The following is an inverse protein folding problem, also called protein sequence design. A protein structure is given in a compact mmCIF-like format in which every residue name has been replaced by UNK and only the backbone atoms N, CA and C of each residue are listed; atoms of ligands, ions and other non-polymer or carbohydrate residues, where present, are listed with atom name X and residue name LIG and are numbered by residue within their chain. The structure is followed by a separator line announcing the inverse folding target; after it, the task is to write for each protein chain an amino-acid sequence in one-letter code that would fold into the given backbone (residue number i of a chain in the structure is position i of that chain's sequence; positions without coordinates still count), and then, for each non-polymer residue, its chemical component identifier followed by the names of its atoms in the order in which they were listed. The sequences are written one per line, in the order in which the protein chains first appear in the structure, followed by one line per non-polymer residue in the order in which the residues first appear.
data_IF_377940322169
#
_entry.id   IF_377940322169
#
_cell.length_a   1.000
_cell.length_b   1.000
_cell.length_c   1.000
_cell.angle_alpha   90.00
_cell.angle_beta   90.00
_cell.angle_gamma   90.00
#
_symmetry.space_group_name_H-M   'P 1'
#
loop_
_entity.id
_entity.type
_entity.pdbx_description
1 polymer ?
#
# COMPACT_ATOMS: atom_id res chain seq x y z
N UNK A 1 1.18 -0.49 27.66
CA UNK A 1 1.49 -1.35 26.56
C UNK A 1 1.86 -2.78 26.56
N UNK A 2 1.00 -3.65 25.81
CA UNK A 2 1.57 -5.22 26.32
C UNK A 2 1.15 -5.52 24.78
N UNK A 3 2.35 -6.82 24.62
CA UNK A 3 2.19 -7.16 22.96
C UNK A 3 1.48 -8.41 23.72
N UNK A 4 0.62 -8.64 22.25
CA UNK A 4 -0.18 -10.09 22.38
C UNK A 4 0.68 -11.36 22.40
N UNK A 5 1.82 -11.14 22.36
CA UNK A 5 2.80 -12.70 22.04
C UNK A 5 3.17 -12.30 23.93
N UNK A 6 3.30 -11.54 24.55
CA UNK A 6 3.38 -11.43 26.31
C UNK A 6 2.26 -12.26 26.60
N UNK A 7 0.83 -12.59 26.51
CA UNK A 7 -0.20 -12.54 27.34
C UNK A 7 -0.40 -14.51 26.53
N UNK A 8 0.60 -14.88 25.66
CA UNK A 8 0.52 -16.29 25.26
C UNK A 8 1.43 -17.16 26.34
N UNK A 9 1.34 -17.25 27.70
CA UNK A 9 2.08 -18.03 28.33
C UNK A 9 1.67 -19.59 27.55
N UNK A 10 3.33 -20.60 27.49
CA UNK A 10 3.03 -22.05 26.97
C UNK A 10 2.12 -22.91 27.67
N UNK A 11 2.25 -22.42 29.39
CA UNK A 11 1.24 -23.04 29.89
C UNK A 11 -0.40 -22.62 30.06
N UNK A 12 -1.36 -24.08 29.99
CA UNK A 12 -2.87 -23.93 29.81
C UNK A 12 -3.11 -22.89 30.96
N UNK A 13 -4.08 -21.99 30.92
CA UNK A 13 -4.63 -21.54 32.40
C UNK A 13 -3.86 -19.94 32.42
N UNK A 14 -2.76 -19.94 32.17
CA UNK A 14 -2.04 -18.78 32.97
C UNK A 14 -1.77 -17.70 32.01
N UNK A 15 -2.19 -18.03 31.20
CA UNK A 15 -2.95 -16.35 30.04
C UNK A 15 -4.44 -16.13 30.11
N UNK A 16 -5.05 -16.96 30.74
CA UNK A 16 -6.60 -16.46 30.81
C UNK A 16 -6.28 -15.84 32.30
N UNK A 17 -5.63 -15.93 33.07
CA UNK A 17 -5.53 -14.79 34.40
C UNK A 17 -4.72 -13.95 34.33
N UNK A 18 -3.83 -14.06 33.38
CA UNK A 18 -2.74 -12.45 33.67
C UNK A 18 -4.22 -11.91 32.49
N UNK A 19 -4.53 -12.36 31.83
CA UNK A 19 -5.65 -11.21 31.21
C UNK A 19 -6.81 -10.88 32.10
N UNK A 20 -7.40 -11.43 33.25
CA UNK A 20 -8.56 -10.98 34.22
C UNK A 20 -7.50 -10.65 35.22
N UNK A 21 -6.01 -10.65 35.36
CA UNK A 21 -5.74 -9.47 36.49
C UNK A 21 -5.42 -8.17 35.71
N UNK A 22 -4.89 -8.32 34.05
CA UNK A 22 -4.42 -6.92 33.70
C UNK A 22 -5.83 -5.94 33.63
N UNK A 23 -7.29 -6.28 33.17
CA UNK A 23 -8.77 -5.62 33.14
C UNK A 23 -8.55 -5.45 34.54
N UNK A 24 -8.61 -6.26 35.71
CA UNK A 24 -9.01 -6.35 37.47
C UNK A 24 -7.75 -4.94 37.69
N UNK A 25 -6.38 -4.43 37.42
CA UNK A 25 -5.79 -3.90 37.46
C UNK A 25 -5.98 -2.21 36.90
N UNK A 26 -6.39 -2.56 35.61
CA UNK A 26 -6.57 -1.30 34.56
C UNK A 26 -8.25 -0.83 35.07
N UNK A 27 -9.38 -1.32 35.87
CA UNK A 27 -10.66 -1.16 36.99
C UNK A 27 -10.27 -0.66 37.99
N UNK A 28 -9.15 -0.97 38.71
CA UNK A 28 -8.67 -0.53 40.43
C UNK A 28 -8.03 0.87 39.69
N UNK A 29 -7.16 1.09 38.62
CA UNK A 29 -6.32 2.38 38.15
C UNK A 29 -7.19 3.64 37.25
N UNK A 30 -8.46 3.33 37.12
CA UNK A 30 -9.30 3.94 36.12
C UNK A 30 -9.19 5.68 36.72
N UNK A 31 -9.24 6.59 35.53
CA UNK A 31 -9.22 6.26 34.24
C UNK A 31 -8.05 5.72 33.61
N UNK A 32 -8.32 4.82 32.90
CA UNK A 32 -6.87 3.77 32.09
C UNK A 32 -7.29 3.52 30.53
N UNK A 33 -6.01 3.30 30.03
CA UNK A 33 -5.95 2.38 28.55
C UNK A 33 -5.74 1.36 28.41
N UNK A 34 -6.21 0.33 28.06
CA UNK A 34 -5.76 -0.97 28.06
C UNK A 34 -5.79 -1.18 26.31
N UNK A 35 -3.93 -1.11 25.89
CA UNK A 35 -3.78 -1.20 24.34
C UNK A 35 -3.26 -2.65 24.28
N UNK A 36 -3.74 -2.83 23.81
CA UNK A 36 -3.76 -4.45 22.38
C UNK A 36 -3.31 -4.28 21.39
N UNK A 37 -1.55 -4.44 21.63
CA UNK A 37 -0.58 -5.02 20.12
C UNK A 37 -1.02 -6.18 19.86
N UNK A 38 -1.08 -6.51 17.97
CA UNK A 38 -1.80 -7.64 17.16
C UNK A 38 -2.76 -8.44 17.79
N UNK A 39 -4.07 -7.98 17.84
CA UNK A 39 -4.86 -8.72 18.57
C UNK A 39 -5.16 -9.36 17.62
N UNK A 40 -4.92 -9.91 16.32
CA UNK A 40 -5.28 -11.19 15.52
C UNK A 40 -3.96 -12.36 16.06
N UNK A 41 -3.16 -12.27 16.43
CA UNK A 41 -2.61 -13.27 17.41
C UNK A 41 -3.02 -14.09 18.35
N UNK A 42 -4.08 -13.40 19.05
CA UNK A 42 -4.97 -14.24 20.26
C UNK A 42 -6.02 -14.36 19.71
N UNK A 43 -6.81 -13.22 18.94
CA UNK A 43 -8.39 -13.22 18.55
C UNK A 43 -8.59 -13.58 16.89
N UNK A 44 -8.24 -14.72 16.66
CA UNK A 44 -7.93 -15.23 14.89
C UNK A 44 -9.39 -15.71 15.21
N UNK A 45 -10.18 -15.90 13.81
CA UNK A 45 -11.11 -16.62 13.77
C UNK A 45 -11.46 -18.25 13.99
N UNK A 46 -12.66 -18.44 14.67
CA UNK A 46 -13.09 -19.57 15.52
C UNK A 46 -12.57 -21.18 14.75
N UNK A 47 -12.66 -20.55 13.23
CA UNK A 47 -12.86 -22.04 12.79
C UNK A 47 -11.14 -21.99 12.18
N UNK A 48 -10.34 -21.45 12.12
CA UNK A 48 -9.08 -21.58 11.28
C UNK A 48 -8.03 -21.44 13.26
N UNK A 49 -8.54 -21.57 14.48
CA UNK A 49 -7.77 -21.94 15.41
C UNK A 49 -7.23 -23.83 15.59
N UNK A 50 -6.49 -24.54 15.72
CA UNK A 50 -6.11 -25.15 15.83
C UNK A 50 -6.35 -25.28 16.99
N UNK A 51 -5.94 -24.71 18.00
CA UNK A 51 -5.87 -24.89 19.27
C UNK A 51 -6.74 -24.66 20.18
N UNK A 52 -7.66 -25.23 21.41
CA UNK A 52 -8.69 -24.95 21.57
C UNK A 52 -8.49 -24.00 23.37
N UNK A 53 -6.69 -24.13 23.55
CA UNK A 53 -6.49 -22.93 24.62
C UNK A 53 -6.63 -21.63 23.96
N UNK A 54 -6.46 -21.55 22.26
CA UNK A 54 -6.81 -19.70 21.80
C UNK A 54 -8.52 -19.59 21.68
N UNK A 55 -9.23 -20.87 21.39
CA UNK A 55 -10.70 -20.37 21.67
C UNK A 55 -10.85 -20.24 22.82
N UNK A 56 -10.12 -20.79 24.16
CA UNK A 56 -10.30 -20.49 25.70
C UNK A 56 -10.36 -18.77 26.07
N UNK A 57 -8.79 -18.07 25.69
CA UNK A 57 -8.19 -16.60 25.72
C UNK A 57 -9.37 -15.77 25.04
N UNK A 58 -10.09 -16.10 23.76
CA UNK A 58 -10.84 -15.36 23.10
C UNK A 58 -12.32 -14.96 24.01
N UNK A 59 -12.55 -16.25 24.24
CA UNK A 59 -13.53 -16.17 25.39
C UNK A 59 -13.85 -15.69 27.01
N UNK A 60 -12.75 -15.48 27.23
CA UNK A 60 -12.16 -14.81 28.15
C UNK A 60 -12.10 -13.33 28.22
N UNK A 61 -11.44 -12.87 26.87
CA UNK A 61 -11.06 -11.58 26.62
C UNK A 61 -12.62 -10.96 26.45
N UNK A 62 -14.06 -11.70 25.52
CA UNK A 62 -14.71 -11.15 25.66
C UNK A 62 -15.75 -11.06 26.81
N UNK A 63 -15.58 -11.82 27.74
CA UNK A 63 -16.04 -11.90 29.39
C UNK A 63 -15.50 -10.55 29.84
N UNK A 64 -14.26 -10.45 29.73
CA UNK A 64 -13.76 -9.26 30.60
C UNK A 64 -14.12 -8.04 29.56
N UNK A 65 -14.61 -7.81 28.35
CA UNK A 65 -15.29 -6.25 27.90
C UNK A 65 -16.85 -6.39 28.25
N UNK A 66 -17.41 -7.48 28.09
CA UNK A 66 -18.64 -7.57 28.87
C UNK A 66 -19.06 -7.36 29.89
N UNK A 67 -18.17 -7.81 31.19
CA UNK A 67 -18.32 -7.52 32.38
C UNK A 67 -18.02 -6.04 32.68
N UNK A 68 -17.04 -5.25 32.08
CA UNK A 68 -16.75 -3.63 31.78
C UNK A 68 -17.92 -3.16 32.41
N UNK A 69 -18.69 -3.12 30.74
CA UNK A 69 -20.11 -2.59 30.27
C UNK A 69 -21.31 -2.50 31.31
N UNK A 70 -21.68 -3.72 32.01
CA UNK A 70 -22.30 -4.32 33.74
C UNK A 70 -22.10 -3.31 34.36
N UNK A 71 -20.60 -3.09 34.80
CA UNK A 71 -20.38 -2.39 36.08
C UNK A 71 -20.22 -0.69 35.55
N UNK A 72 -20.30 -0.31 34.49
CA UNK A 72 -21.03 0.99 33.54
C UNK A 72 -22.08 1.56 33.96
N UNK A 73 -23.22 0.61 33.95
CA UNK A 73 -24.74 0.17 33.61
C UNK A 73 -24.98 0.66 34.94
N UNK A 74 -24.69 -0.17 36.10
CA UNK A 74 -25.35 -0.41 37.19
C UNK A 74 -25.14 0.59 38.06
N UNK A 75 -24.10 1.37 37.88
CA UNK A 75 -23.51 3.08 38.35
C UNK A 75 -24.63 4.07 37.95
N UNK A 76 -25.40 3.64 36.96
CA UNK A 76 -26.54 5.10 37.20
C UNK A 76 -27.62 4.24 37.46
N UNK A 77 -28.71 3.03 37.72
CA UNK A 77 -29.53 3.25 38.17
C UNK A 77 -29.25 3.27 39.96
N UNK A 78 -28.53 3.48 40.02
CA UNK A 78 -28.28 3.46 41.96
C UNK A 78 -27.76 4.86 42.19
N UNK A 79 -28.36 5.82 41.85
CA UNK A 79 -28.29 7.44 42.20
C UNK A 79 -29.69 7.84 43.06
N UNK A 80 -29.06 7.14 44.13
CA UNK A 80 -30.07 7.58 45.80
C UNK A 80 -28.94 7.29 46.51
N UNK A 81 -27.84 7.89 46.70
CA UNK A 81 -27.23 8.51 48.06
C UNK A 81 -26.12 9.25 47.84
N UNK A 82 -26.15 10.46 48.73
CA UNK A 82 -25.69 11.66 48.62
C UNK A 82 -23.98 10.75 48.91
N UNK A 83 -23.49 11.05 48.04
CA UNK A 83 -22.00 10.95 48.30
C UNK A 83 -21.11 11.81 47.10
N UNK A 84 -20.68 13.24 46.42
CA UNK A 84 -20.15 13.94 45.96
C UNK A 84 -18.19 13.14 45.61
N UNK A 85 -18.47 13.10 44.09
CA UNK A 85 -16.81 12.48 43.45
C UNK A 85 -16.42 11.23 43.46
N UNK A 86 -17.59 10.10 43.03
CA UNK A 86 -17.19 9.10 42.37
C UNK A 86 -17.31 8.77 41.21
N UNK A 87 -16.95 9.86 40.14
CA UNK A 87 -16.84 9.50 38.30
C UNK A 87 -16.37 7.95 38.40
N UNK A 88 -17.31 7.33 37.80
CA UNK A 88 -17.07 5.92 37.37
C UNK A 88 -16.01 5.98 36.44
N UNK A 89 -15.12 5.18 36.88
CA UNK A 89 -13.59 5.14 36.17
C UNK A 89 -13.84 4.11 34.52
N UNK A 90 -13.32 5.44 33.94
CA UNK A 90 -13.76 4.68 32.51
C UNK A 90 -12.40 4.26 31.70
N UNK A 91 -12.23 2.58 31.43
CA UNK A 91 -11.49 1.59 30.50
C UNK A 91 -11.90 2.02 29.29
N UNK A 92 -10.72 2.16 28.46
CA UNK A 92 -10.92 2.41 27.39
C UNK A 92 -10.33 1.22 26.83
N UNK A 93 -10.87 0.32 25.90
CA UNK A 93 -9.77 -0.97 25.58
C UNK A 93 -9.77 -0.25 24.06
N UNK A 94 -8.79 -0.64 23.27
CA UNK A 94 -7.91 -0.34 21.93
C UNK A 94 -7.21 -1.31 21.64
N UNK A 95 -7.63 -1.65 20.35
CA UNK A 95 -6.95 -3.32 19.80
C UNK A 95 -6.56 -2.62 18.49
N UNK A 96 -4.90 -3.08 18.10
CA UNK A 96 -4.40 -2.84 16.92
C UNK A 96 -4.33 -3.99 15.88
N UNK A 97 -4.44 -3.92 14.72
CA UNK A 97 -4.45 -5.09 13.76
C UNK A 97 -3.98 -4.63 12.85
N UNK A 98 -3.03 -5.55 11.96
CA UNK A 98 -3.30 -5.40 10.39
C UNK A 98 -4.28 -5.81 9.69
N UNK A 99 -4.93 -6.70 9.79
CA UNK A 99 -5.87 -7.84 9.57
C UNK A 99 -7.17 -7.45 9.88
N UNK A 100 -8.23 -6.89 9.99
CA UNK A 100 -9.46 -6.64 10.65
C UNK A 100 -10.44 -7.86 10.48
N UNK A 101 -10.13 -8.45 9.10
CA UNK A 101 -10.56 -9.75 8.34
C UNK A 101 -9.97 -11.36 9.29
N UNK A 102 -9.05 -10.81 9.97
CA UNK A 102 -8.37 -12.20 10.60
C UNK A 102 -9.20 -12.75 12.13
N UNK A 103 -9.34 -11.50 12.97
CA UNK A 103 -10.11 -11.11 13.64
C UNK A 103 -12.01 -11.79 14.03
N UNK A 104 -11.84 -12.24 15.10
CA UNK A 104 -13.37 -13.21 15.19
C UNK A 104 -14.22 -11.78 15.10
N UNK A 105 -15.57 -12.27 14.23
CA UNK A 105 -16.47 -11.34 14.33
C UNK A 105 -17.81 -10.83 15.21
N UNK A 106 -17.49 -11.95 16.26
CA UNK A 106 -17.89 -11.44 17.77
C UNK A 106 -17.37 -10.20 18.76
N UNK A 107 -15.75 -10.10 18.03
CA UNK A 107 -15.15 -9.06 18.80
C UNK A 107 -15.76 -7.78 18.35
N UNK A 108 -15.99 -7.69 17.10
CA UNK A 108 -16.40 -6.32 16.39
C UNK A 108 -18.27 -6.47 16.66
N UNK A 109 -18.78 -6.78 17.57
CA UNK A 109 -20.62 -6.95 17.99
C UNK A 109 -20.18 -5.17 18.71
N UNK A 110 -21.34 -4.86 18.49
CA UNK A 110 -21.63 -3.56 19.81
C UNK A 110 -21.53 -3.93 21.16
N UNK A 111 -20.63 -3.21 21.76
CA UNK A 111 -20.38 -3.53 23.02
C UNK A 111 -19.25 -3.79 23.44
N UNK A 112 -18.19 -4.43 22.34
CA UNK A 112 -16.92 -4.65 22.28
C UNK A 112 -15.95 -3.53 22.02
N UNK A 113 -15.57 -4.16 20.54
CA UNK A 113 -14.97 -3.37 19.74
C UNK A 113 -16.19 -2.77 18.55
N UNK A 114 -16.86 -1.39 19.08
CA UNK A 114 -17.98 -0.96 18.42
C UNK A 114 -17.13 0.44 17.38
N UNK A 115 -16.17 0.66 17.72
CA UNK A 115 -15.49 1.82 16.77
C UNK A 115 -14.04 1.04 16.37
N UNK A 116 -14.21 0.67 14.53
CA UNK A 116 -13.25 0.90 13.41
C UNK A 116 -12.43 1.87 13.37
N UNK A 117 -11.60 2.06 13.39
CA UNK A 117 -10.68 3.48 12.76
C UNK A 117 -9.27 2.82 11.64
N UNK A 118 -9.72 2.69 10.58
CA UNK A 118 -8.72 2.67 9.36
C UNK A 118 -7.51 3.44 8.93
N UNK A 119 -6.47 3.21 9.80
CA UNK A 119 -5.10 3.73 9.68
C UNK A 119 -4.40 3.17 8.08
N UNK A 120 -4.68 4.05 7.12
CA UNK A 120 -3.80 4.01 6.18
C UNK A 120 -2.68 4.15 5.79
N UNK A 121 -2.06 4.03 4.39
CA UNK A 121 -0.58 4.35 4.12
C UNK A 121 -0.61 6.39 3.93
N UNK A 122 0.16 6.62 4.46
CA UNK A 122 0.19 8.50 4.95
C UNK A 122 0.77 8.64 3.23
N UNK A 123 -0.43 9.91 3.27
CA UNK A 123 0.09 11.04 1.85
C UNK A 123 0.47 11.47 2.01
N UNK A 124 1.16 12.45 0.79
CA UNK A 124 2.04 13.15 0.59
C UNK A 124 2.29 14.39 2.05
N UNK A 125 1.10 15.04 2.16
CA UNK A 125 0.98 15.78 3.14
C UNK A 125 1.02 15.02 4.44
N UNK A 126 0.88 14.28 5.20
CA UNK A 126 0.99 13.07 6.07
C UNK A 126 2.31 12.98 6.56
N UNK A 127 2.87 12.90 5.07
CA UNK A 127 4.49 12.16 5.49
C UNK A 127 5.28 13.50 5.57
N UNK A 128 4.66 14.45 5.38
CA UNK A 128 5.79 15.81 5.37
C UNK A 128 5.65 15.94 6.68
N UNK A 129 4.34 15.76 7.62
CA UNK A 129 4.12 16.23 9.48
C UNK A 129 4.32 14.91 10.24
N UNK A 130 4.91 13.72 9.29
CA UNK A 130 5.72 12.63 9.75
C UNK A 130 6.93 13.14 10.17
N UNK A 131 7.41 13.55 9.13
CA UNK A 131 8.76 14.09 8.94
C UNK A 131 9.44 14.71 10.25
N UNK A 132 8.32 15.79 9.60
CA UNK A 132 8.64 17.03 10.66
C UNK A 132 9.40 16.79 12.04
N UNK A 133 8.39 15.80 12.75
CA UNK A 133 8.14 15.30 14.22
C UNK A 133 9.52 14.53 13.91
N UNK A 134 9.54 13.89 13.35
CA UNK A 134 11.12 12.68 13.03
C UNK A 134 12.54 13.63 12.96
N UNK A 135 12.37 14.77 12.26
CA UNK A 135 13.17 15.67 12.39
C UNK A 135 13.35 17.28 13.47
N UNK A 136 12.68 17.06 14.19
CA UNK A 136 12.56 17.38 15.51
C UNK A 136 13.73 17.48 16.49
N UNK A 137 14.05 16.03 16.51
CA UNK A 137 15.30 15.85 17.28
C UNK A 137 16.53 15.62 16.85
N UNK A 138 16.55 15.98 14.90
CA UNK A 138 17.77 15.82 14.56
C UNK A 138 18.71 17.27 14.23
N UNK A 139 19.34 17.32 13.96
CA UNK A 139 20.40 18.75 13.62
C UNK A 139 20.54 18.98 11.73
N UNK A 140 19.33 19.84 11.60
CA UNK A 140 19.35 19.27 9.90
C UNK A 140 20.51 21.04 9.33
N UNK A 141 21.15 20.65 8.90
CA UNK A 141 21.35 21.97 7.74
C UNK A 141 21.19 22.67 6.67
N UNK A 142 20.62 24.15 7.12
CA UNK A 142 20.40 24.51 5.62
C UNK A 142 18.87 24.64 5.20
N UNK A 143 18.29 24.89 3.95
CA UNK A 143 16.94 24.98 3.94
C UNK A 143 16.36 23.63 3.46
N UNK A 144 15.88 22.88 4.41
CA UNK A 144 15.82 21.06 4.33
C UNK A 144 14.48 21.30 4.12
N UNK A 145 14.14 21.05 2.57
CA UNK A 145 13.01 20.69 1.95
C UNK A 145 12.18 19.61 2.11
N UNK A 146 11.36 19.39 3.40
CA UNK A 146 11.03 18.12 3.46
C UNK A 146 9.92 17.88 2.69
N UNK A 147 9.18 18.35 1.53
CA UNK A 147 8.18 18.12 0.17
C UNK A 147 9.04 17.77 -0.36
N UNK A 148 10.07 17.94 -0.90
CA UNK A 148 10.82 17.01 -1.70
C UNK A 148 11.37 15.50 -1.73
N UNK A 149 11.27 15.58 -0.14
CA UNK A 149 11.64 14.32 0.76
C UNK A 149 10.15 13.20 0.84
N UNK A 150 9.57 13.97 0.98
CA UNK A 150 7.89 13.22 1.02
C UNK A 150 7.69 12.69 -0.38
N UNK A 151 7.64 13.49 -1.89
CA UNK A 151 7.60 13.40 -2.71
C UNK A 151 8.73 12.11 -3.26
N UNK A 152 9.84 11.92 -3.23
CA UNK A 152 10.83 10.85 -3.55
C UNK A 152 9.99 9.61 -2.64
N UNK A 153 9.59 9.34 -2.03
CA UNK A 153 9.29 8.28 -0.65
C UNK A 153 7.80 7.77 -1.11
N UNK A 154 7.11 8.05 -1.74
CA UNK A 154 5.77 7.52 -2.20
C UNK A 154 5.72 6.20 -1.68
N UNK A 155 4.50 5.94 -0.71
CA UNK A 155 4.00 4.13 -0.22
C UNK A 155 4.99 4.04 1.28
N UNK A 156 6.01 4.86 1.62
CA UNK A 156 6.47 4.97 3.09
C UNK A 156 6.05 4.90 4.20
N UNK A 157 5.88 4.16 4.88
CA UNK A 157 4.87 4.06 6.25
C UNK A 157 5.85 4.76 7.45
N UNK A 158 5.09 5.40 8.34
CA UNK A 158 5.99 6.04 9.65
C UNK A 158 7.62 5.31 10.20
N UNK A 159 7.08 4.27 9.88
CA UNK A 159 8.63 3.21 10.28
C UNK A 159 9.91 3.06 9.61
N UNK A 160 9.22 3.68 8.04
CA UNK A 160 10.21 3.72 7.28
C UNK A 160 10.65 4.62 6.90
N UNK A 161 10.24 5.56 7.13
CA UNK A 161 10.42 7.26 7.37
C UNK A 161 11.63 7.55 8.87
N UNK A 162 10.98 6.57 9.97
CA UNK A 162 11.90 6.56 10.60
C UNK A 162 13.09 5.75 10.33
N UNK A 163 13.37 5.09 9.76
CA UNK A 163 14.34 3.79 9.24
C UNK A 163 15.14 5.40 8.54
N UNK A 164 14.60 6.04 7.45
CA UNK A 164 15.22 6.65 6.66
C UNK A 164 16.21 7.66 7.58
N UNK A 165 14.95 8.42 8.22
CA UNK A 165 16.02 9.29 9.44
C UNK A 165 17.58 8.67 9.86
N UNK A 166 16.98 7.68 10.35
CA UNK A 166 17.73 7.07 10.85
C UNK A 166 19.21 6.35 10.07
N UNK A 167 18.91 6.40 8.95
CA UNK A 167 19.91 6.00 8.22
C UNK A 167 20.83 7.56 7.56
N UNK A 168 20.34 8.37 7.01
CA UNK A 168 20.48 9.43 7.06
C UNK A 168 21.40 9.68 7.62
N UNK A 169 20.91 9.77 8.93
CA UNK A 169 22.08 9.72 10.56
C UNK A 169 23.11 8.94 10.53
N UNK A 170 22.83 7.59 9.56
CA UNK A 170 24.34 6.60 9.61
C UNK A 170 24.87 7.51 8.99
N UNK A 171 25.07 7.97 7.02
CA UNK A 171 25.03 8.56 6.58
C UNK A 171 26.11 9.89 6.91
N UNK A 172 25.71 10.64 7.39
CA UNK A 172 25.95 11.59 7.70
C UNK A 172 27.23 11.30 8.89
N UNK A 173 27.08 10.57 10.33
CA UNK A 173 27.96 10.21 10.93
C UNK A 173 28.80 9.60 10.34
N UNK A 174 28.79 8.70 9.39
CA UNK A 174 29.95 7.97 7.90
C UNK A 174 30.54 9.44 7.54
N UNK A 175 30.45 10.10 7.39
CA UNK A 175 31.08 11.21 6.39
C UNK A 175 31.37 12.05 7.32
N UNK A 176 31.11 12.33 8.35
CA UNK A 176 32.15 13.15 9.52
C UNK A 176 33.57 12.45 10.10
N UNK A 177 32.88 11.07 10.34
CA UNK A 177 34.12 10.04 10.67
C UNK A 177 35.46 10.23 9.62
N UNK A 178 34.76 10.18 8.30
CA UNK A 178 35.85 10.07 7.17
C UNK A 178 36.63 10.96 6.72
N UNK A 179 35.73 12.32 7.24
CA UNK A 179 36.49 13.59 7.30
C UNK A 179 37.48 13.81 8.19
N UNK A 180 37.25 13.21 9.49
CA UNK A 180 38.21 13.12 11.02
C UNK A 180 39.20 12.48 10.44
N UNK A 181 39.00 11.24 9.87
CA UNK A 181 39.91 10.33 9.32
C UNK A 181 41.11 10.98 8.55
N UNK A 182 40.57 11.48 7.28
CA UNK A 182 41.34 12.53 6.83
C UNK A 182 42.06 13.54 7.55
N UNK A 183 41.40 13.92 7.96
CA UNK A 183 42.25 15.26 8.97
C UNK A 183 43.65 14.84 9.50
N UNK A 184 43.00 13.77 10.29
CA UNK A 184 44.40 12.60 11.22
C UNK A 184 45.23 12.13 10.60
N UNK A 185 45.19 11.66 9.14
CA UNK A 185 46.06 10.30 8.41
C UNK A 185 47.01 12.19 7.61
N UNK A 186 46.89 12.89 7.79
CA UNK A 186 47.84 14.27 7.18
C UNK A 186 49.15 14.72 8.15
N UNK A 187 49.19 13.81 9.69
CA UNK A 187 50.13 13.97 10.72
C UNK A 187 50.62 12.59 10.49
N UNK A 188 51.95 12.65 9.89
CA UNK A 188 52.42 11.45 10.08
C UNK A 188 53.89 11.16 11.22
N UNK A 189 52.93 10.75 11.84
CA UNK A 189 54.11 10.27 12.83
C UNK A 189 53.69 8.46 13.53
N UNK A 190 54.74 7.76 13.67
CA UNK A 190 55.08 6.80 13.73
C UNK A 190 54.47 6.44 15.18
N UNK A 191 54.25 4.52 14.46
CA UNK A 191 54.04 4.08 16.07
C UNK A 191 52.62 3.45 16.76
N UNK A 192 52.42 2.35 16.01
CA UNK A 192 51.00 1.85 17.00
C UNK A 192 50.07 1.94 17.71
N UNK A 193 49.75 2.81 17.52
CA UNK A 193 48.33 3.42 17.96
C UNK A 193 47.39 3.81 17.22
N UNK A 194 47.32 3.03 16.46
CA UNK A 194 46.02 3.23 14.65
C UNK A 194 44.61 2.99 15.18
N UNK A 195 44.56 2.59 16.03
CA UNK A 195 43.66 1.86 17.17
C UNK A 195 42.37 2.70 17.45
N UNK A 196 43.19 3.65 18.25
CA UNK A 196 42.47 4.23 19.31
C UNK A 196 41.76 5.94 18.91
N UNK A 197 42.57 6.18 18.34
CA UNK A 197 41.28 7.39 17.38
C UNK A 197 39.97 7.88 17.21
N UNK A 198 39.30 6.72 17.55
CA UNK A 198 37.54 6.75 18.00
C UNK A 198 37.17 7.13 19.83
N UNK A 199 38.36 6.63 19.89
CA UNK A 199 38.09 7.17 21.38
C UNK A 199 38.64 8.77 22.28
N UNK A 200 39.06 9.74 21.22
CA UNK A 200 38.66 10.69 21.80
C UNK A 200 37.31 11.51 21.86
N UNK A 201 37.00 12.15 23.12
CA UNK A 201 35.83 12.60 23.02
C UNK A 201 35.82 13.73 22.13
N UNK A 202 34.22 13.56 21.88
CA UNK A 202 33.96 14.54 20.80
C UNK A 202 34.30 15.93 21.56
N UNK A 203 34.73 17.02 21.29
CA UNK A 203 34.19 18.35 21.75
C UNK A 203 33.22 19.59 21.44
N UNK A 204 32.56 19.99 21.65
CA UNK A 204 31.36 20.77 21.68
C UNK A 204 31.43 21.71 20.43
N UNK A 205 32.37 21.50 20.11
CA UNK A 205 32.40 22.44 18.65
C UNK A 205 32.52 21.73 17.23
N UNK A 206 33.22 20.39 17.94
CA UNK A 206 33.13 19.88 16.74
C UNK A 206 31.63 19.02 16.54
N UNK A 207 30.81 18.94 17.75
CA UNK A 207 29.25 18.39 17.69
C UNK A 207 28.60 19.57 17.40
N UNK A 208 28.81 20.99 16.89
CA UNK A 208 28.09 21.83 16.20
C UNK A 208 28.45 21.38 14.61
N UNK A 209 29.69 21.35 14.21
CA UNK A 209 29.77 21.13 12.97
C UNK A 209 28.91 19.65 12.51
N UNK A 210 28.32 18.47 13.69
CA UNK A 210 27.53 17.75 13.30
C UNK A 210 26.13 18.00 12.99
N UNK A 211 26.04 18.35 11.22
CA UNK A 211 24.75 18.54 10.60
C UNK A 211 24.31 17.59 9.50
N UNK A 212 23.29 16.89 9.23
CA UNK A 212 22.64 16.23 8.30
C UNK A 212 22.29 16.89 7.34
N UNK A 213 22.68 16.64 6.36
CA UNK A 213 22.59 17.45 5.09
C UNK A 213 20.88 16.81 3.85
N UNK A 214 20.93 17.44 2.87
CA UNK A 214 19.66 17.38 1.98
C UNK A 214 20.17 16.14 1.42
N UNK A 215 21.56 16.16 0.85
CA UNK A 215 22.26 14.69 0.00
C UNK A 215 22.20 13.21 0.99
N UNK A 216 22.39 13.14 2.05
CA UNK A 216 22.51 12.33 2.96
C UNK A 216 20.66 11.60 3.20
N UNK A 217 19.80 12.29 3.00
CA UNK A 217 18.23 11.88 2.80
C UNK A 217 17.99 11.52 1.52
N UNK A 218 18.47 12.06 0.35
CA UNK A 218 18.45 11.64 -1.08
C UNK A 218 19.13 10.12 -1.24
N UNK A 219 20.40 9.38 -0.61
CA UNK A 219 21.44 9.11 -1.09
C UNK A 219 20.74 8.06 0.22
N UNK A 220 19.81 8.47 1.33
CA UNK A 220 19.16 6.79 2.47
C UNK A 220 17.71 6.87 1.26
N UNK A 221 17.14 7.89 0.98
CA UNK A 221 15.91 7.19 0.04
C UNK A 221 16.04 6.42 -0.95
N UNK A 222 17.46 5.87 -1.70
CA UNK A 222 17.77 5.04 -2.54
C UNK A 222 18.09 3.64 -2.04
N UNK A 223 18.50 3.61 -0.93
CA UNK A 223 18.66 2.53 -0.08
C UNK A 223 17.33 1.81 0.84
N UNK A 224 16.50 2.70 0.97
CA UNK A 224 15.75 1.90 2.48
C UNK A 224 14.69 2.24 1.42
N UNK A 225 14.46 0.84 0.66
CA UNK A 225 13.53 -0.14 0.25
C UNK A 225 11.92 -0.03 1.27
N UNK A 226 10.98 0.70 0.46
CA UNK A 226 9.58 1.00 1.31
C UNK A 226 8.87 -0.44 1.83
N UNK A 227 8.37 -0.69 2.76
CA UNK A 227 7.78 -1.80 3.64
C UNK A 227 6.61 -2.13 2.69
N UNK A 228 5.63 -1.05 1.79
CA UNK A 228 4.79 -1.55 1.14
C UNK A 228 5.02 -2.04 -0.18
N UNK A 229 6.31 -2.15 -0.84
CA UNK A 229 7.12 -2.84 -2.04
C UNK A 229 6.63 -4.25 -1.72
N UNK A 230 7.11 -4.56 -0.39
CA UNK A 230 7.02 -6.19 0.08
C UNK A 230 5.78 -7.12 -0.01
N UNK A 231 4.08 -6.27 -0.48
CA UNK A 231 3.38 -6.61 -0.56
C UNK A 231 2.98 -6.04 -1.19
N UNK A 232 3.76 -6.06 -2.89
CA UNK A 232 3.41 -5.51 -4.55
C UNK A 232 3.11 -4.43 -4.66
N UNK A 233 2.77 -3.59 -3.95
CA UNK A 233 2.24 -2.31 -4.15
C UNK A 233 3.42 -1.51 -5.01
N UNK A 234 3.21 -0.76 -5.75
CA UNK A 234 3.55 0.13 -6.83
C UNK A 234 3.20 2.17 -6.18
N UNK A 235 3.10 2.52 -5.64
CA UNK A 235 2.80 3.39 -5.17
C UNK A 235 2.30 4.87 -6.20
N UNK A 236 3.46 4.92 -7.59
CA UNK A 236 3.30 5.19 -8.57
C UNK A 236 4.36 4.73 -9.32
N UNK A 237 3.55 4.58 -11.03
CA UNK A 237 4.53 3.66 -11.58
C UNK A 237 5.55 4.59 -12.63
N UNK A 238 6.33 4.28 -12.60
CA UNK A 238 7.43 5.08 -13.42
C UNK A 238 7.44 5.69 -14.65
N UNK A 239 6.46 4.99 -15.30
CA UNK A 239 6.18 4.94 -16.68
C UNK A 239 5.39 6.49 -17.03
N UNK A 240 6.52 6.95 -18.05
CA UNK A 240 5.61 8.57 -18.43
C UNK A 240 5.11 7.80 -19.87
N UNK A 241 3.86 8.63 -20.48
CA UNK A 241 3.76 8.54 -21.41
C UNK A 241 4.25 8.98 -22.57
N UNK A 242 5.62 9.38 -22.95
CA UNK A 242 6.59 9.44 -23.63
C UNK A 242 7.14 7.83 -23.96
N UNK A 243 7.20 7.03 -22.80
CA UNK A 243 7.64 5.38 -23.14
C UNK A 243 6.26 4.90 -24.23
N UNK A 244 5.25 5.31 -24.12
CA UNK A 244 4.26 4.37 -24.80
C UNK A 244 4.17 5.25 -26.29
N UNK A 245 4.90 4.68 -27.05
CA UNK A 245 4.84 5.11 -28.71
C UNK A 245 3.18 4.95 -29.03
N UNK A 246 3.01 6.43 -29.61
CA UNK A 246 1.68 6.29 -30.56
C UNK A 246 0.33 6.00 -29.47
N UNK A 247 -0.93 5.72 -30.20
CA UNK A 247 -2.28 5.60 -29.63
C UNK A 247 -3.06 6.92 -28.92
N UNK A 248 -2.59 7.89 -29.48
CA UNK A 248 -2.81 8.97 -29.12
C UNK A 248 -4.49 9.26 -28.81
N UNK A 249 -5.59 8.60 -29.78
CA UNK A 249 -7.08 8.30 -29.44
C UNK A 249 -7.49 7.40 -28.11
N UNK A 250 -6.50 6.51 -27.57
CA UNK A 250 -6.85 5.68 -26.24
C UNK A 250 -6.18 6.58 -25.01
N UNK A 251 -5.51 7.99 -25.72
CA UNK A 251 -4.59 8.59 -24.38
C UNK A 251 -5.81 9.81 -24.41
N UNK A 252 -6.69 10.33 -25.21
CA UNK A 252 -7.55 11.18 -25.25
C UNK A 252 -8.83 10.25 -24.32
N UNK A 253 -9.25 9.44 -24.69
CA UNK A 253 -10.16 9.13 -23.76
C UNK A 253 -10.24 8.38 -22.13
N UNK A 254 -8.50 8.16 -22.09
CA UNK A 254 -8.43 7.90 -20.39
C UNK A 254 -8.00 9.58 -20.02
N UNK A 255 -7.39 10.22 -20.30
CA UNK A 255 -7.30 11.81 -20.05
C UNK A 255 -9.04 12.18 -19.89
N UNK A 256 -9.73 12.20 -20.73
CA UNK A 256 -11.23 12.24 -20.37
C UNK A 256 -11.65 11.69 -19.35
N UNK A 257 -11.78 10.80 -19.15
CA UNK A 257 -12.78 9.77 -18.25
C UNK A 257 -11.73 9.55 -16.23
N UNK A 258 -10.36 9.39 -16.83
CA UNK A 258 -9.65 8.84 -15.64
C UNK A 258 -9.08 10.65 -15.38
N UNK A 259 -8.03 10.36 -15.86
CA UNK A 259 -6.50 11.85 -15.74
C UNK A 259 -7.98 13.41 -15.12
N UNK A 260 -8.64 13.76 -16.04
CA UNK A 260 -9.75 15.01 -15.43
C UNK A 260 -10.18 14.95 -14.34
N UNK A 261 -10.97 13.62 -14.13
CA UNK A 261 -11.69 13.54 -12.89
C UNK A 261 -11.16 13.25 -11.61
N UNK A 262 -9.53 13.21 -11.82
CA UNK A 262 -9.06 12.70 -10.34
C UNK A 262 -8.26 14.14 -10.21
N UNK A 263 -8.12 15.18 -11.23
CA UNK A 263 -7.46 16.65 -11.00
C UNK A 263 -8.26 17.20 -10.72
N UNK A 264 -9.84 17.48 -11.03
CA UNK A 264 -10.78 18.65 -10.96
C UNK A 264 -12.04 17.49 -10.69
N UNK A 265 -12.21 16.77 -9.33
CA UNK A 265 -13.19 16.39 -8.65
C UNK A 265 -14.74 16.98 -8.35
N UNK A 266 -14.14 18.44 -8.21
CA UNK A 266 -15.54 19.43 -7.67
C UNK A 266 -16.34 19.62 -8.99
N UNK A 267 -15.69 19.97 -10.20
CA UNK A 267 -16.14 19.72 -11.09
C UNK A 267 -17.20 18.85 -12.05
N UNK A 268 -16.79 17.52 -11.26
CA UNK A 268 -17.57 16.24 -11.49
C UNK A 268 -18.82 16.11 -10.27
N UNK A 269 -18.49 16.58 -9.44
CA UNK A 269 -19.33 16.50 -8.34
C UNK A 269 -20.53 17.31 -8.87
N UNK A 270 -20.53 18.29 -9.01
CA UNK A 270 -21.42 19.13 -9.23
C UNK A 270 -22.44 19.13 -10.53
N UNK A 271 -21.97 18.37 -11.52
CA UNK A 271 -22.89 18.17 -12.66
C UNK A 271 -23.60 16.67 -12.11
N UNK A 272 -23.53 15.55 -11.54
CA UNK A 272 -24.34 14.32 -10.90
C UNK A 272 -24.11 13.13 -12.46
N UNK A 273 -23.21 13.31 -12.74
CA UNK A 273 -22.87 12.36 -14.00
C UNK A 273 -23.06 11.30 -13.13
N UNK A 274 -23.39 9.92 -13.68
CA UNK A 274 -23.22 8.20 -12.93
C UNK A 274 -21.81 8.27 -13.56
N UNK A 275 -20.88 7.55 -12.74
CA UNK A 275 -19.48 7.39 -12.47
C UNK A 275 -19.26 6.33 -13.90
N UNK A 276 -19.22 6.03 -14.18
CA UNK A 276 -18.58 4.82 -15.33
C UNK A 276 -17.12 4.38 -14.85
N UNK A 277 -16.59 3.92 -13.98
CA UNK A 277 -15.57 3.23 -13.24
C UNK A 277 -14.84 2.23 -13.95
N UNK A 278 -15.06 1.05 -14.64
CA UNK A 278 -14.36 0.66 -15.16
C UNK A 278 -14.39 0.16 -16.72
N UNK A 279 -12.94 0.35 -17.10
CA UNK A 279 -12.54 0.11 -18.47
C UNK A 279 -11.87 -1.70 -18.68
N UNK A 280 -12.34 -1.94 -19.93
CA UNK A 280 -11.46 -3.21 -20.64
C UNK A 280 -10.81 -2.79 -21.58
N UNK A 281 -10.00 -3.18 -21.44
CA UNK A 281 -8.44 -2.83 -22.60
C UNK A 281 -8.75 -4.59 -23.25
N UNK A 282 -8.75 -4.75 -24.38
CA UNK A 282 -9.20 -5.69 -25.27
C UNK A 282 -7.85 -5.73 -26.56
N UNK A 283 -7.01 -6.51 -26.78
CA UNK A 283 -6.43 -6.54 -27.86
C UNK A 283 -5.40 -7.82 -28.64
N UNK A 284 -4.80 -7.82 -29.66
CA UNK A 284 -3.42 -8.78 -29.90
C UNK A 284 -2.50 -8.67 -28.47
N UNK A 285 -1.68 -9.80 -28.12
CA UNK A 285 -0.60 -9.80 -26.91
C UNK A 285 0.54 -8.89 -27.29
N UNK A 286 1.00 -8.23 -26.52
CA UNK A 286 2.62 -7.78 -26.54
C UNK A 286 1.90 -6.10 -27.50
N UNK A 287 0.98 -6.07 -27.49
CA UNK A 287 0.72 -4.17 -27.79
C UNK A 287 0.70 -2.89 -26.71
N UNK A 288 1.08 -3.45 -25.79
CA UNK A 288 1.19 -2.53 -24.38
C UNK A 288 0.61 -2.08 -23.44
N UNK A 289 -0.79 -3.05 -23.43
CA UNK A 289 -1.99 -2.90 -22.43
C UNK A 289 -1.86 -2.31 -21.33
N UNK A 290 -0.99 -3.39 -20.59
CA UNK A 290 -0.32 -3.06 -19.59
C UNK A 290 0.54 -1.42 -18.87
N UNK A 291 1.44 -1.23 -20.34
CA UNK A 291 2.10 0.22 -20.34
C UNK A 291 1.18 1.11 -20.54
N UNK A 292 0.16 0.82 -21.40
CA UNK A 292 -0.87 1.76 -20.97
C UNK A 292 -1.47 2.34 -19.89
N UNK A 293 -1.62 1.64 -19.10
CA UNK A 293 -2.18 1.62 -17.57
C UNK A 293 -1.46 1.96 -16.55
N UNK A 294 -0.12 1.60 -16.75
CA UNK A 294 0.78 2.67 -15.97
C UNK A 294 1.17 4.00 -16.27
N UNK A 295 0.96 3.93 -17.55
CA UNK A 295 1.32 5.78 -18.12
C UNK A 295 -0.02 6.58 -17.35
N UNK A 296 -1.02 6.02 -17.85
CA UNK A 296 -2.61 6.14 -17.27
C UNK A 296 -2.12 7.13 -16.05
N UNK A 297 -1.95 6.02 -15.14
CA UNK A 297 -1.58 6.10 -13.26
C UNK A 297 -0.49 7.14 -13.41
N UNK A 298 0.31 6.95 -13.75
CA UNK A 298 1.35 8.46 -13.42
C UNK A 298 1.14 9.51 -13.86
N UNK A 299 0.16 9.77 -15.15
CA UNK A 299 -0.16 11.09 -15.29
C UNK A 299 -1.34 11.55 -14.51
N UNK A 300 -1.96 10.32 -13.91
CA UNK A 300 -2.93 10.98 -12.95
C UNK A 300 -2.48 11.01 -11.25
N UNK A 301 -1.41 11.02 -11.33
CA UNK A 301 -1.07 11.11 -10.09
C UNK A 301 -1.54 9.95 -8.89
N UNK A 302 -2.31 8.88 -9.81
CA UNK A 302 -3.24 8.35 -8.63
C UNK A 302 -1.99 6.87 -8.47
N UNK A 303 -2.35 6.14 -7.20
CA UNK A 303 -1.63 4.86 -6.67
C UNK A 303 -2.20 3.93 -8.04
N UNK A 304 -1.33 2.69 -8.06
CA UNK A 304 -1.55 1.93 -8.97
C UNK A 304 -1.20 0.76 -8.47
N UNK A 305 -2.34 -0.37 -8.34
CA UNK A 305 -2.26 -1.87 -8.06
C UNK A 305 -2.46 -2.61 -9.14
N UNK A 306 -1.66 -3.42 -9.62
CA UNK A 306 -1.36 -4.70 -10.94
C UNK A 306 -1.58 -5.62 -10.07
N UNK A 307 -2.60 -6.70 -10.90
CA UNK A 307 -3.24 -7.55 -10.25
C UNK A 307 -2.84 -8.39 -11.84
N UNK A 308 -2.32 -9.78 -11.62
CA UNK A 308 -2.23 -10.82 -12.76
C UNK A 308 -3.39 -11.82 -12.52
N UNK A 309 -4.07 -12.20 -13.03
CA UNK A 309 -4.71 -13.31 -12.98
C UNK A 309 -4.96 -14.37 -12.36
N UNK A 310 -3.62 -15.10 -12.97
CA UNK A 310 -3.39 -16.76 -12.31
C UNK A 310 -2.40 -15.90 -10.91
N UNK A 311 -2.51 -15.07 -10.48
CA UNK A 311 -2.19 -14.28 -8.60
C UNK A 311 -3.22 -14.85 -8.16
N UNK A 312 -4.38 -14.82 -8.02
CA UNK A 312 -5.73 -14.56 -7.30
C UNK A 312 -6.11 -16.32 -7.63
N UNK A 313 -5.73 -17.22 -8.23
CA UNK A 313 -5.72 -18.04 -8.62
C UNK A 313 -5.27 -19.02 -7.71
N UNK A 314 -3.48 -19.00 -7.68
CA UNK A 314 -2.69 -19.64 -6.73
C UNK A 314 -2.83 -19.62 -5.05
N UNK A 315 -3.42 -18.72 -4.70
CA UNK A 315 -3.45 -18.39 -3.50
C UNK A 315 -5.35 -19.95 -2.98
N UNK A 316 -4.49 -20.78 -1.77
CA UNK A 316 -5.34 -21.61 -1.73
C UNK A 316 -6.91 -21.52 -1.65
N UNK A 317 -7.39 -22.58 -2.10
CA UNK A 317 -9.31 -22.64 -2.32
C UNK A 317 -9.43 -22.11 -0.97
N UNK A 318 -10.32 -20.76 -1.39
CA UNK A 318 -10.93 -19.90 -0.10
C UNK A 318 -10.07 -18.84 -0.12
N UNK A 319 -8.81 -18.65 -0.16
CA UNK A 319 -7.83 -17.49 0.50
C UNK A 319 -8.15 -16.40 -0.82
N UNK A 320 -8.81 -16.73 -2.00
CA UNK A 320 -8.49 -16.05 -3.73
C UNK A 320 -9.51 -15.03 -2.90
N UNK A 321 -10.90 -15.38 -2.84
CA UNK A 321 -12.34 -14.96 -2.38
C UNK A 321 -12.07 -13.10 -1.30
N UNK A 322 -11.07 -13.79 0.08
CA UNK A 322 -10.75 -12.92 0.40
C UNK A 322 -9.42 -11.84 0.57
N UNK A 323 -8.51 -12.25 -0.80
CA UNK A 323 -7.95 -11.82 -1.08
C UNK A 323 -8.28 -10.49 -1.95
N UNK A 324 -9.40 -10.38 -2.97
CA UNK A 324 -10.13 -9.86 -3.72
C UNK A 324 -10.91 -9.00 -3.12
N UNK A 325 -11.10 -8.83 -2.05
CA UNK A 325 -12.43 -8.02 -1.09
C UNK A 325 -11.18 -7.39 -0.31
N UNK A 326 -9.94 -7.65 0.40
CA UNK A 326 -8.48 -7.19 0.96
C UNK A 326 -8.07 -6.17 -0.41
N UNK A 327 -8.00 -6.65 -1.55
CA UNK A 327 -7.69 -6.19 -2.58
C UNK A 327 -8.19 -4.47 -2.82
N UNK A 328 -9.57 -4.69 -2.79
CA UNK A 328 -11.14 -3.15 -3.09
C UNK A 328 -10.99 -2.51 -1.62
N UNK A 329 -10.47 -3.26 -0.42
CA UNK A 329 -10.65 -2.47 0.92
C UNK A 329 -9.43 -1.90 0.35
N UNK A 330 -8.86 -2.09 0.02
CA UNK A 330 -7.21 -1.49 0.44
C UNK A 330 -6.64 -0.59 -0.83
N UNK A 331 -7.99 -0.65 -2.31
CA UNK A 331 -7.62 0.05 -2.95
C UNK A 331 -8.60 1.63 -2.52
N UNK A 332 -9.71 1.01 -1.53
CA UNK A 332 -10.92 2.72 -1.10
C UNK A 332 -9.69 3.20 -0.18
N UNK A 333 -8.86 2.72 0.70
CA UNK A 333 -7.91 3.36 1.84
C UNK A 333 -7.03 4.24 1.14
N UNK A 334 -6.94 3.80 -0.44
CA UNK A 334 -5.58 4.45 -0.96
C UNK A 334 -5.68 5.23 -2.09
N UNK A 335 -7.17 5.80 -1.80
CA UNK A 335 -7.99 6.87 -3.01
C UNK A 335 -7.04 8.46 -3.13
N UNK A 336 -6.79 8.46 -3.91
CA UNK A 336 -7.26 8.00 -5.95
C UNK A 336 -6.45 6.78 -6.03
N UNK A 337 -7.06 5.85 -6.48
CA UNK A 337 -6.55 4.77 -6.89
C UNK A 337 -7.03 3.98 -8.64
N UNK A 338 -5.71 3.65 -9.34
CA UNK A 338 -6.18 2.72 -10.05
C UNK A 338 -5.81 1.31 -10.05
N UNK A 339 -6.75 0.36 -9.92
CA UNK A 339 -6.86 -1.50 -9.85
C UNK A 339 -6.49 -1.77 -11.39
N UNK A 340 -5.95 -1.90 -11.71
CA UNK A 340 -5.21 -2.77 -13.02
C UNK A 340 -5.00 -4.47 -12.73
N UNK A 341 -6.20 -4.95 -13.40
CA UNK A 341 -6.47 -6.15 -13.58
C UNK A 341 -5.82 -6.75 -15.18
N UNK A 342 -4.16 -7.50 -15.22
CA UNK A 342 -4.09 -8.00 -16.38
C UNK A 342 -4.37 -9.60 -16.35
N UNK A 343 -4.72 -10.00 -17.44
CA UNK A 343 -5.17 -11.31 -17.75
C UNK A 343 -6.48 -11.86 -17.10
N UNK A 344 -7.37 -11.09 -17.21
CA UNK A 344 -8.99 -11.06 -16.66
C UNK A 344 -9.83 -12.33 -17.18
N UNK A 345 -9.56 -12.48 -18.40
CA UNK A 345 -9.79 -13.82 -19.41
C UNK A 345 -9.14 -15.16 -18.71
N UNK A 346 -8.13 -15.10 -17.65
CA UNK A 346 -8.01 -16.41 -17.22
C UNK A 346 -8.86 -16.44 -15.38
N UNK A 347 -9.51 -15.46 -15.10
CA UNK A 347 -10.44 -15.04 -14.47
C UNK A 347 -11.97 -15.55 -14.88
N UNK A 348 -12.18 -16.18 -16.31
CA UNK A 348 -13.34 -15.84 -16.99
C UNK A 348 -13.56 -17.03 -17.86
N UNK A 349 -13.66 -18.25 -17.24
CA UNK A 349 -13.89 -19.72 -17.95
C UNK A 349 -14.97 -19.68 -17.90
N UNK A 350 -15.34 -20.04 -19.40
CA UNK A 350 -17.16 -19.97 -20.35
C UNK A 350 -17.27 -20.94 -19.04
N UNK A 351 -18.26 -20.96 -18.18
CA UNK A 351 -19.16 -22.14 -17.18
C UNK A 351 -19.32 -23.12 -18.20
N UNK A 352 -19.10 -24.26 -17.16
CA UNK A 352 -19.28 -25.49 -17.22
C UNK A 352 -18.09 -26.74 -17.83
N UNK A 353 -16.53 -26.38 -17.51
CA UNK A 353 -15.59 -26.84 -17.52
C UNK A 353 -15.44 -27.59 -16.03
N UNK A 354 -15.42 -29.06 -16.31
CA UNK A 354 -14.74 -29.68 -14.71
C UNK A 354 -13.48 -29.26 -14.05
N UNK A 355 -13.88 -28.57 -12.68
CA UNK A 355 -12.71 -27.52 -12.16
C UNK A 355 -13.10 -25.88 -12.00
N UNK A 356 -14.07 -25.55 -13.08
CA UNK A 356 -14.48 -23.97 -13.12
C UNK A 356 -14.81 -23.42 -11.33
N UNK A 357 -15.89 -24.62 -10.87
CA UNK A 357 -16.28 -24.03 -9.59
C UNK A 357 -15.52 -22.89 -8.69
N UNK A 358 -14.66 -23.01 -8.54
CA UNK A 358 -13.50 -22.03 -7.37
C UNK A 358 -13.52 -20.93 -8.46
N UNK A 359 -13.23 -21.23 -9.67
CA UNK A 359 -12.97 -19.72 -10.95
C UNK A 359 -14.40 -18.61 -10.63
N UNK A 360 -15.56 -19.61 -10.47
CA UNK A 360 -17.00 -19.19 -10.64
C UNK A 360 -17.29 -18.21 -9.55
N UNK A 361 -17.05 -19.03 -8.12
CA UNK A 361 -16.80 -18.55 -6.81
C UNK A 361 -15.91 -16.66 -7.09
N UNK A 362 -14.58 -17.03 -7.37
CA UNK A 362 -14.37 -15.88 -7.43
C UNK A 362 -14.38 -14.84 -8.36
N UNK A 363 -14.72 -15.21 -9.79
CA UNK A 363 -15.33 -13.91 -10.32
C UNK A 363 -16.38 -13.23 -9.67
N UNK A 364 -17.84 -14.32 -8.97
CA UNK A 364 -19.33 -13.73 -8.61
C UNK A 364 -18.55 -12.75 -7.29
N UNK A 365 -17.53 -12.81 -6.92
CA UNK A 365 -16.94 -11.83 -5.48
C UNK A 365 -16.52 -11.06 -6.19
N UNK A 366 -15.76 -10.98 -7.26
CA UNK A 366 -15.18 -9.46 -8.39
C UNK A 366 -16.27 -8.97 -8.74
N UNK A 367 -17.44 -9.58 -9.22
CA UNK A 367 -18.31 -9.02 -10.07
C UNK A 367 -19.83 -7.92 -8.47
N UNK A 368 -19.41 -8.71 -7.19
CA UNK A 368 -20.25 -8.08 -6.22
C UNK A 368 -18.95 -6.77 -5.94
N UNK A 369 -17.95 -6.91 -5.64
CA UNK A 369 -16.66 -5.68 -5.97
C UNK A 369 -17.07 -4.66 -6.76
N UNK A 370 -17.39 -4.88 -7.99
CA UNK A 370 -17.56 -4.33 -8.79
C UNK A 370 -18.57 -3.73 -8.94
N UNK A 371 -20.00 -4.02 -8.47
CA UNK A 371 -21.57 -3.42 -8.61
C UNK A 371 -21.33 -2.97 -7.30
N UNK A 372 -20.68 -2.59 -6.09
CA UNK A 372 -20.67 -1.90 -4.92
C UNK A 372 -19.93 -0.16 -5.23
N UNK A 373 -20.95 0.17 -6.25
CA UNK A 373 -20.61 1.69 -6.98
C UNK A 373 -20.91 2.47 -5.84
N UNK A 374 -21.79 2.66 -4.54
CA UNK A 374 -21.76 3.73 -4.16
C UNK A 374 -20.19 4.35 -2.91
N UNK A 375 -19.52 2.52 -2.41
CA UNK A 375 -18.37 2.71 -1.99
C UNK A 375 -17.00 2.57 -3.10
N UNK A 376 -17.08 2.97 -4.33
CA UNK A 376 -15.85 3.24 -5.16
C UNK A 376 -15.81 5.13 -5.27
N UNK A 377 -16.05 5.88 -4.67
CA UNK A 377 -15.44 7.00 -4.70
C UNK A 377 -13.69 7.35 -5.19
N UNK A 378 -13.30 7.88 -6.51
CA UNK A 378 -11.97 7.89 -6.57
C UNK A 378 -10.97 6.23 -7.12
N UNK A 379 -11.98 5.07 -6.93
CA UNK A 379 -11.12 4.06 -7.25
C UNK A 379 -11.52 3.53 -8.47
N UNK A 380 -10.65 3.75 -9.88
CA UNK A 380 -11.16 3.29 -10.97
C UNK A 380 -10.30 2.23 -11.60
N UNK A 381 -10.89 0.99 -12.19
CA UNK A 381 -10.91 -0.23 -12.47
C UNK A 381 -10.29 -0.21 -13.84
N UNK A 382 -9.10 -1.04 -14.19
CA UNK A 382 -9.06 -1.48 -15.60
C UNK A 382 -8.64 -2.71 -16.13
N UNK A 383 -9.31 -3.39 -16.36
CA UNK A 383 -8.96 -4.69 -16.99
C UNK A 383 -8.07 -4.51 -18.43
N UNK A 384 -7.22 -6.00 -18.16
CA UNK A 384 -6.99 -6.14 -19.77
C UNK A 384 -7.26 -7.95 -20.41
N UNK A 385 -7.80 -7.75 -21.50
CA UNK A 385 -7.66 -8.95 -22.35
C UNK A 385 -6.85 -9.26 -23.16
N UNK A 386 -6.56 -10.21 -23.36
CA UNK A 386 -6.28 -10.67 -25.16
C UNK A 386 -6.97 -11.36 -25.90
N UNK A 387 -8.27 -12.14 -25.11
CA UNK A 387 -8.97 -12.95 -25.07
C UNK A 387 -10.89 -12.43 -25.27
N UNK A 388 -11.31 -11.55 -25.45
CA UNK A 388 -12.56 -10.93 -25.14
C UNK A 388 -13.59 -12.23 -25.28
N UNK A 389 -13.35 -13.03 -26.26
CA UNK A 389 -14.74 -13.95 -27.00
C UNK A 389 -14.68 -15.41 -25.68
N UNK A 390 -13.61 -15.21 -24.51
CA UNK A 390 -13.80 -16.22 -24.09
C UNK A 390 -14.25 -15.48 -22.57
N UNK A 391 -14.45 -14.23 -22.27
CA UNK A 391 -15.10 -13.91 -20.95
C UNK A 391 -16.57 -13.97 -20.76
N UNK A 392 -16.69 -13.68 -19.37
CA UNK A 392 -18.59 -13.85 -19.19
C UNK A 392 -19.05 -12.46 -19.73
N UNK A 393 -20.24 -12.61 -20.19
CA UNK A 393 -21.12 -11.29 -20.38
C UNK A 393 -21.53 -10.39 -18.98
N UNK A 394 -21.27 -11.28 -18.21
CA UNK A 394 -21.12 -10.66 -17.00
C UNK A 394 -20.76 -9.33 -16.50
N UNK A 395 -19.51 -9.63 -16.84
CA UNK A 395 -18.44 -9.03 -16.83
C UNK A 395 -18.35 -7.87 -17.28
N UNK A 396 -18.96 -7.49 -18.34
CA UNK A 396 -19.04 -6.44 -19.34
C UNK A 396 -19.90 -5.22 -19.45
N UNK A 397 -20.87 -5.80 -18.11
CA UNK A 397 -22.56 -5.26 -17.99
C UNK A 397 -21.84 -3.30 -17.62
N UNK A 398 -22.83 -2.89 -17.90
CA UNK A 398 -22.57 -1.38 -17.42
C UNK A 398 -22.81 -1.40 -15.91
N UNK A 399 -21.75 -0.05 -15.25
CA UNK A 399 -21.58 -0.56 -13.81
C UNK A 399 -20.52 -1.56 -13.44
N UNK A 400 -19.82 -2.27 -14.34
CA UNK A 400 -18.69 -3.41 -14.00
C UNK A 400 -17.71 -2.68 -14.65
N UNK A 401 -17.00 -3.86 -16.26
CA UNK A 401 -16.20 -3.02 -16.97
C UNK A 401 -17.18 -2.77 -18.30
N UNK A 402 -18.01 -1.79 -18.21
CA UNK A 402 -19.09 -0.86 -19.33
C UNK A 402 -18.37 -0.12 -20.31
N UNK A 403 -17.22 0.53 -20.52
CA UNK A 403 -16.50 0.58 -21.43
C UNK A 403 -15.07 -0.45 -22.14
N UNK A 404 -15.61 -0.86 -23.47
CA UNK A 404 -15.04 -1.58 -23.59
C UNK A 404 -14.11 -0.80 -25.22
N UNK A 405 -12.27 -0.96 -24.75
CA UNK A 405 -11.27 -0.13 -25.45
C UNK A 405 -10.55 -0.91 -25.98
N UNK A 406 -10.39 -0.88 -27.37
CA UNK A 406 -9.76 -2.14 -28.22
C UNK A 406 -8.05 -1.23 -28.72
N UNK A 407 -7.12 -2.03 -28.51
CA UNK A 407 -6.33 -1.60 -28.82
C UNK A 407 -5.38 -2.35 -30.20
N UNK A 408 -5.78 -1.80 -30.99
CA UNK A 408 -4.82 -2.55 -32.17
C UNK A 408 -3.63 -2.18 -32.17
N UNK A 409 -3.43 -3.33 -33.26
CA UNK A 409 -1.59 -3.42 -33.89
C UNK A 409 -1.19 -1.65 -34.11
N UNK A 410 0.09 -1.53 -34.02
CA UNK A 410 0.67 0.01 -34.27
C UNK A 410 0.37 -0.23 -36.13
N UNK A 411 0.09 1.11 -35.98
CA UNK A 411 0.52 1.84 -37.69
C UNK A 411 1.91 1.54 -37.89
N UNK A 412 2.09 1.86 -39.10
CA UNK A 412 4.22 2.25 -39.72
C UNK A 412 4.38 3.26 -39.11
N UNK A 413 3.76 5.03 -38.94
CA UNK A 413 3.99 5.67 -37.92
C UNK A 413 4.53 6.04 -36.46
N UNK A 414 3.36 4.61 -35.82
CA UNK A 414 3.53 4.49 -34.34
C UNK A 414 4.54 3.68 -34.13
N UNK A 415 4.83 2.37 -35.26
CA UNK A 415 5.81 1.35 -34.89
C UNK A 415 7.31 2.65 -35.25
N UNK A 416 7.56 3.44 -36.01
CA UNK A 416 8.70 4.57 -35.34
C UNK A 416 8.89 4.86 -34.70
N UNK A 417 7.49 5.70 -33.79
CA UNK A 417 7.61 6.51 -32.35
C UNK A 417 7.45 5.20 -31.69
N UNK A 418 7.50 4.31 -31.42
CA UNK A 418 7.57 3.05 -30.93
C UNK A 418 8.89 2.93 -30.36
N UNK A 419 9.68 2.65 -31.80
CA UNK A 419 11.08 1.93 -31.95
C UNK A 419 11.75 3.44 -31.22
N UNK A 420 12.08 4.60 -31.49
CA UNK A 420 11.97 5.70 -31.16
C UNK A 420 11.51 6.02 -29.31
N UNK A 421 10.86 5.32 -29.18
CA UNK A 421 10.83 5.55 -27.19
C UNK A 421 11.54 4.28 -26.56
N UNK A 422 11.25 3.02 -27.18
CA UNK A 422 12.64 2.16 -27.11
C UNK A 422 14.09 2.59 -27.20
N UNK A 423 14.18 3.04 -27.73
CA UNK A 423 15.61 3.52 -28.58
C UNK A 423 16.15 4.29 -27.42
N UNK A 424 15.52 5.12 -26.66
CA UNK A 424 16.06 6.28 -25.12
C UNK A 424 16.78 5.51 -24.22
N UNK A 425 16.67 4.27 -24.15
CA UNK A 425 17.75 4.20 -23.17
C UNK A 425 19.31 3.42 -23.75
N UNK A 426 19.17 2.93 -24.73
CA UNK A 426 20.24 2.42 -25.57
C UNK A 426 21.01 3.48 -26.56
N UNK A 427 22.30 3.72 -26.46
CA UNK A 427 23.11 4.25 -27.10
C UNK A 427 23.08 4.00 -28.91
N UNK A 428 22.19 4.91 -29.46
CA UNK A 428 21.91 4.14 -30.95
C UNK A 428 22.72 5.22 -32.11
N UNK A 429 23.17 5.04 -32.67
CA UNK A 429 24.37 5.52 -34.13
C UNK A 429 23.50 6.80 -34.66
N UNK A 430 23.60 8.06 -34.91
CA UNK A 430 22.82 8.96 -35.58
C UNK A 430 22.49 8.73 -37.28
N UNK A 431 23.72 7.82 -37.16
CA UNK A 431 22.45 7.03 -39.12
C UNK A 431 21.58 5.97 -39.04
N UNK A 432 21.28 5.49 -37.82
CA UNK A 432 19.92 4.75 -38.02
C UNK A 432 18.70 5.65 -37.75
N UNK A 433 17.95 5.50 -38.90
CA UNK A 433 16.83 6.21 -38.82
C UNK A 433 15.25 5.37 -38.56
N UNK A 434 15.22 5.61 -37.30
CA UNK A 434 13.91 4.46 -36.60
C UNK A 434 12.12 4.08 -37.26
N UNK A 435 12.12 5.76 -37.85
CA UNK A 435 11.06 5.92 -38.32
C UNK A 435 10.83 5.45 -40.10
N UNK A 436 12.09 5.54 -40.95
CA UNK A 436 11.97 4.33 -41.96
C UNK A 436 12.19 2.59 -41.78
N UNK A 437 12.60 2.45 -40.88
CA UNK A 437 12.22 1.16 -40.13
C UNK A 437 11.01 0.71 -39.90
N UNK A 438 10.45 1.54 -39.30
CA UNK A 438 9.17 1.72 -39.28
C UNK A 438 7.86 1.02 -40.52
N UNK A 439 8.27 2.12 -41.07
CA UNK A 439 8.17 2.18 -42.51
C UNK A 439 8.07 0.52 -43.72
N UNK A 440 9.62 -0.10 -42.83
CA UNK A 440 9.54 -1.07 -43.78
C UNK A 440 8.59 -2.11 -44.34
N UNK A 441 8.66 -3.22 -45.04
CA UNK A 441 7.43 -4.17 -44.68
C UNK A 441 7.62 -5.02 -44.59
N UNK A 442 9.50 -5.46 -43.78
CA UNK A 442 9.67 -6.07 -43.12
C UNK A 442 9.43 -5.68 -41.20
N UNK A 443 8.80 -5.28 -40.89
CA UNK A 443 7.98 -4.53 -39.90
C UNK A 443 6.57 -4.57 -39.44
N UNK A 444 5.79 -4.82 -41.14
CA UNK A 444 4.75 -5.02 -40.70
C UNK A 444 4.10 -6.32 -40.10
N UNK A 445 2.56 -5.82 -38.94
CA UNK A 445 2.28 -6.64 -38.35
C UNK A 445 2.84 -7.09 -37.10
N UNK A 446 3.55 -6.36 -36.71
CA UNK A 446 4.50 -6.69 -35.45
C UNK A 446 4.27 -5.97 -34.66
N UNK A 447 4.72 -6.37 -33.24
CA UNK A 447 3.72 -5.88 -32.16
C UNK A 447 4.14 -5.04 -31.25
N UNK A 448 4.35 -3.86 -30.47
CA UNK A 448 5.59 -3.44 -29.54
C UNK A 448 6.41 -4.43 -28.77
N UNK A 449 5.49 -5.22 -28.63
CA UNK A 449 6.84 -6.48 -27.75
C UNK A 449 7.66 -6.93 -29.25
N UNK A 450 7.22 -7.23 -30.25
CA UNK A 450 8.24 -7.95 -31.19
C UNK A 450 9.52 -6.83 -31.42
N UNK A 451 8.72 -5.59 -31.94
CA UNK A 451 9.72 -4.36 -31.71
C UNK A 451 10.68 -4.04 -30.44
N UNK A 452 10.38 -4.49 -29.26
CA UNK A 452 11.39 -4.10 -28.19
C UNK A 452 12.49 -5.83 -28.54
N UNK A 453 11.79 -6.63 -29.23
CA UNK A 453 12.90 -7.58 -29.34
C UNK A 453 13.99 -7.17 -30.85
N UNK A 454 13.76 -6.21 -31.37
CA UNK A 454 14.58 -5.83 -32.77
C UNK A 454 15.46 -4.88 -32.27
N UNK A 455 14.84 -3.91 -31.22
CA UNK A 455 15.64 -2.79 -30.42
C UNK A 455 16.43 -3.16 -29.30
#
# INVERSE_FOLDING_TARGET
KISATELVSGVSGASEENIRELFSKAYRTAPSIVFIDEIDAIASKRENLQREMERRIVTQLMSCMDESHRLVQSADVNRNAESSDCRPGYVLVIGATNRPDAVDPALRRPGRFDREIVLGVPDENARVDILSVLTRDLRLEGAFDLLKIARSTPGFVGADLAALANKAGNLAMKRIIDRRKSELSGEPTDGDHAEDWWRHPWLPEEMEKLSITMADFEEAAKMVQPSSRREGFSAIPNVKWENVGGLDLLRREFDRYIVRRIKYPEDYEEFGVDLETGFLLYGPPGCGKTLIAKAVANEAGANFIHIKGPELLNKYVGESELAVRTIFSRARTCSPCILFFDEVDALTTKRGKEGGWVVERLLNQLLIELDGADQRRGVYVIGATNRPEVMDRAVLRPGRFGRLLYVPLPSPDERGLILKALARKKPIDATVDLIAIGRNEACENLSGADLSALV
#
